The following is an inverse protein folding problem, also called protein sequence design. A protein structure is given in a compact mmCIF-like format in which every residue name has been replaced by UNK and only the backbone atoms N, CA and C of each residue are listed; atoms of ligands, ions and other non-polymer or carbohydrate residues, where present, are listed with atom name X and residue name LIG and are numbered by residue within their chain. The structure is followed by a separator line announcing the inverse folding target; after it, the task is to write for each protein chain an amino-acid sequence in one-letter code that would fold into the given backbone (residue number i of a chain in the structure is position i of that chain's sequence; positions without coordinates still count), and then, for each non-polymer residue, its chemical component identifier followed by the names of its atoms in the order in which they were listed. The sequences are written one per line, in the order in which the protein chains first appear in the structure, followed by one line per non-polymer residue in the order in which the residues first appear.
data_IF_160388426698
#
_entry.id   IF_160388426698
#
_cell.length_a   1.000
_cell.length_b   1.000
_cell.length_c   1.000
_cell.angle_alpha   90.00
_cell.angle_beta   90.00
_cell.angle_gamma   90.00
#
_symmetry.space_group_name_H-M   'P 1'
#
loop_
_entity.id
_entity.type
_entity.pdbx_description
1 polymer ?
#
# COMPACT_ATOMS: atom_id res chain seq x y z
N UNK A 1 -1.87 7.70 -3.83
CA UNK A 1 -2.31 8.75 -4.42
C UNK A 1 -1.88 9.04 -5.29
N UNK A 2 -2.20 9.27 -6.93
CA UNK A 2 -1.14 9.32 -7.79
C UNK A 2 -0.17 10.66 -7.63
N UNK A 3 -1.25 11.69 -7.46
CA UNK A 3 -1.04 13.24 -7.27
C UNK A 3 0.02 13.37 -6.59
N UNK A 4 -0.04 12.79 -5.56
CA UNK A 4 0.48 12.68 -3.72
C UNK A 4 1.96 11.43 -3.67
N UNK A 5 1.99 11.24 -4.53
CA UNK A 5 2.54 9.42 -4.48
C UNK A 5 2.79 9.10 -2.92
N UNK A 6 1.63 8.56 -2.85
CA UNK A 6 1.64 8.38 -1.42
C UNK A 6 0.43 7.06 -1.06
N UNK A 7 0.65 6.29 0.12
CA UNK A 7 -0.19 5.38 0.46
C UNK A 7 -1.12 5.85 1.66
N UNK A 8 -2.38 6.32 1.69
CA UNK A 8 -2.97 6.22 3.02
C UNK A 8 -3.79 5.34 3.45
N UNK A 9 -3.70 5.62 4.70
CA UNK A 9 -4.48 4.23 5.70
C UNK A 9 -5.68 4.99 6.13
N UNK A 10 -6.71 3.79 6.19
CA UNK A 10 -7.87 4.70 7.32
C UNK A 10 -8.52 3.51 7.80
N UNK A 11 -9.17 3.35 8.96
CA UNK A 11 -9.30 2.28 9.84
C UNK A 11 -10.88 2.87 9.69
N UNK A 12 -11.34 1.26 9.32
CA UNK A 12 -13.07 1.28 9.30
C UNK A 12 -13.96 0.85 10.33
N UNK A 13 -14.55 1.55 10.65
CA UNK A 13 -15.70 1.31 11.85
C UNK A 13 -16.54 -0.20 11.43
N UNK A 14 -16.62 -1.34 12.30
CA UNK A 14 -17.31 -2.57 11.61
C UNK A 14 -18.78 -2.50 11.19
N UNK A 15 -19.60 -2.00 12.52
CA UNK A 15 -21.12 -1.58 12.91
C UNK A 15 -21.43 -0.34 11.31
N UNK A 16 -20.90 0.52 11.83
CA UNK A 16 -21.15 1.67 10.80
C UNK A 16 -20.39 1.57 9.73
N UNK A 17 -19.39 1.48 9.05
CA UNK A 17 -18.51 1.78 8.20
C UNK A 17 -17.71 2.60 8.33
N UNK A 18 -18.01 3.67 8.97
CA UNK A 18 -17.38 4.90 8.80
C UNK A 18 -15.99 4.91 9.21
N UNK A 19 -14.95 5.48 8.01
CA UNK A 19 -13.95 5.80 7.40
C UNK A 19 -13.11 7.00 8.58
N UNK A 20 -12.12 5.97 9.50
CA UNK A 20 -11.43 7.59 10.49
C UNK A 20 -9.78 7.38 9.61
N UNK A 21 -8.95 8.35 9.75
CA UNK A 21 -7.66 8.50 8.92
C UNK A 21 -6.90 8.10 10.19
N UNK A 22 -5.98 6.98 9.73
CA UNK A 22 -5.08 6.58 10.06
C UNK A 22 -3.57 7.42 9.79
N UNK A 23 -2.87 7.29 8.68
CA UNK A 23 -2.21 7.96 8.20
C UNK A 23 -2.05 8.14 6.01
N UNK A 24 -0.79 9.05 6.10
CA UNK A 24 -0.41 9.20 4.90
C UNK A 24 0.30 9.20 4.95
N UNK A 25 1.40 7.99 4.10
CA UNK A 25 2.63 8.14 3.71
C UNK A 25 3.19 8.01 2.46
N UNK A 26 4.60 8.39 2.15
CA UNK A 26 5.44 7.97 0.69
C UNK A 26 5.14 6.82 0.64
N UNK A 27 5.06 6.30 -1.07
CA UNK A 27 4.32 4.93 -1.44
C UNK A 27 5.94 4.56 -1.59
N UNK A 28 6.78 5.28 -1.79
CA UNK A 28 8.57 4.73 -1.97
C UNK A 28 8.91 4.67 -3.72
N UNK A 29 8.18 5.20 -4.22
CA UNK A 29 8.10 5.35 -5.65
C UNK A 29 7.09 6.40 -6.46
N UNK A 30 6.83 6.81 -8.01
CA UNK A 30 6.28 7.63 -8.24
C UNK A 30 4.61 7.17 -9.28
N UNK A 31 3.97 7.53 -9.27
CA UNK A 31 2.55 7.27 -10.08
C UNK A 31 2.30 5.99 -9.52
N UNK A 32 1.96 5.96 -8.24
CA UNK A 32 1.33 4.01 -7.82
C UNK A 32 0.45 3.95 -8.28
N UNK A 33 0.15 3.15 -9.73
CA UNK A 33 -1.02 2.92 -10.21
C UNK A 33 -1.94 1.30 -9.48
N UNK A 34 -1.72 0.73 -8.93
CA UNK A 34 -1.87 -0.52 -8.17
C UNK A 34 -1.60 -1.02 -6.35
N UNK A 35 -1.97 -1.49 -5.70
CA UNK A 35 -1.73 -1.97 -4.69
C UNK A 35 -2.54 -3.28 -4.06
N UNK A 36 -2.03 -4.21 -3.56
CA UNK A 36 -2.59 -5.72 -2.63
C UNK A 36 -2.43 -5.92 -1.45
N UNK A 37 -3.06 -5.54 -0.50
CA UNK A 37 -2.56 -7.10 0.55
C UNK A 37 -2.80 -8.17 0.44
N UNK A 38 -1.52 -8.48 0.85
CA UNK A 38 -1.49 -10.09 1.00
C UNK A 38 -2.57 -10.73 1.80
N UNK A 39 -2.51 -12.21 1.16
CA UNK A 39 -3.80 -13.14 1.87
C UNK A 39 -3.78 -13.31 3.73
N UNK A 40 -2.08 -12.93 4.11
CA UNK A 40 -2.16 -12.78 5.76
C UNK A 40 -2.48 -11.60 6.47
N UNK A 41 -2.87 -10.79 5.64
CA UNK A 41 -3.22 -9.38 6.19
C UNK A 41 -1.96 -8.98 6.78
N UNK A 42 -1.04 -8.77 6.74
CA UNK A 42 0.62 -8.54 7.13
C UNK A 42 1.48 -7.84 6.31
N UNK A 43 1.36 -7.35 4.69
CA UNK A 43 2.11 -6.67 4.17
C UNK A 43 0.92 -5.96 2.86
N UNK A 44 1.51 -4.91 2.56
CA UNK A 44 0.76 -4.41 1.26
C UNK A 44 2.06 -3.72 0.24
N UNK A 45 1.67 -4.52 -0.89
CA UNK A 45 2.65 -4.78 -2.10
C UNK A 45 2.11 -3.32 -3.13
N UNK A 46 2.83 -2.13 -3.48
CA UNK A 46 2.32 -0.82 -3.80
C UNK A 46 3.13 -1.16 -5.33
N UNK A 47 2.48 -1.13 -6.76
CA UNK A 47 3.30 -0.91 -7.75
C UNK A 47 3.38 0.50 -8.08
N UNK A 48 4.89 1.08 -8.55
CA UNK A 48 4.74 2.31 -8.69
C UNK A 48 5.21 2.92 -9.97
N UNK A 49 4.69 2.94 -10.88
CA UNK A 49 4.60 3.01 -12.62
C UNK A 49 5.85 3.72 -13.18
N UNK A 50 5.93 4.94 -12.67
CA UNK A 50 7.13 5.79 -13.27
C UNK A 50 8.39 5.61 -12.68
N UNK A 51 8.53 4.96 -11.69
CA UNK A 51 9.81 4.75 -10.68
C UNK A 51 10.48 2.63 -11.36
N UNK A 52 9.62 2.26 -11.98
CA UNK A 52 9.50 0.96 -11.99
C UNK A 52 10.06 0.29 -10.88
N UNK A 53 9.46 -0.11 -9.53
CA UNK A 53 9.72 -0.73 -8.44
C UNK A 53 8.40 -1.33 -8.22
N UNK A 54 8.22 -2.13 -7.36
CA UNK A 54 7.15 -2.63 -6.50
C UNK A 54 7.68 -2.16 -5.30
N UNK A 55 6.65 -1.36 -4.09
CA UNK A 55 7.39 -1.33 -2.53
C UNK A 55 6.75 -2.30 -1.42
N UNK A 56 7.57 -2.54 -0.90
CA UNK A 56 6.31 -3.82 -0.06
C UNK A 56 6.38 -3.06 1.64
N UNK A 57 5.47 -2.68 2.11
CA UNK A 57 5.16 -2.37 3.67
C UNK A 57 4.76 -3.69 4.34
N UNK A 58 4.52 -3.57 5.77
CA UNK A 58 4.05 -3.97 6.97
C UNK A 58 2.90 -3.17 7.53
N UNK A 59 1.81 -4.46 7.59
CA UNK A 59 0.99 -3.84 8.19
C UNK A 59 0.81 -3.84 10.18
N UNK A 60 1.20 -3.33 10.41
CA UNK A 60 0.93 -3.32 12.23
C UNK A 60 -0.99 -3.30 12.28
N UNK A 61 -1.18 -4.62 12.60
CA UNK A 61 -2.78 -5.22 13.10
C UNK A 61 -3.35 -4.35 13.82
N UNK A 62 -2.74 -3.50 14.90
CA UNK A 62 -3.19 -2.98 15.84
C UNK A 62 -3.82 -1.63 15.90
N UNK A 63 -2.99 -0.99 15.10
CA UNK A 63 -3.26 -0.01 14.75
C UNK A 63 -3.67 0.79 12.90
N UNK A 64 -3.19 0.07 12.32
CA UNK A 64 -3.39 0.03 10.58
C UNK A 64 -2.23 0.75 10.31
N UNK A 65 -1.23 0.58 10.69
CA UNK A 65 -0.07 1.45 10.50
C UNK A 65 1.02 0.92 9.50
N UNK A 66 1.24 1.56 8.65
CA UNK A 66 2.07 0.91 7.47
C UNK A 66 4.03 1.68 7.66
N UNK A 67 5.09 0.54 7.66
CA UNK A 67 5.97 0.19 7.82
C UNK A 67 7.06 -0.34 6.64
N UNK A 68 7.46 0.50 5.55
CA UNK A 68 8.37 0.10 4.65
C UNK A 68 9.33 -1.08 4.86
N UNK A 69 9.24 -2.20 4.04
CA UNK A 69 9.98 -3.31 4.80
C UNK A 69 11.24 -3.55 3.29
N UNK A 70 11.05 -3.47 1.99
CA UNK A 70 11.61 -3.61 1.12
C UNK A 70 10.66 -3.00 -0.51
N UNK A 71 12.43 -2.98 -1.29
CA UNK A 71 11.60 -2.55 -2.97
C UNK A 71 12.20 -3.25 -4.06
N UNK A 72 11.54 -3.68 -4.85
CA UNK A 72 11.91 -4.50 -5.67
C UNK A 72 12.12 -4.02 -7.48
N UNK A 73 13.20 -3.81 -7.91
CA UNK A 73 13.15 -3.59 -9.27
C UNK A 73 11.92 -4.14 -10.06
N UNK A 74 10.98 -3.56 -11.10
CA UNK A 74 10.10 -4.11 -11.86
C UNK A 74 9.98 -3.25 -12.76
N UNK A 75 9.61 -3.53 -14.16
CA UNK A 75 9.57 -2.51 -15.13
C UNK A 75 8.03 -2.45 -15.14
N UNK A 76 7.36 -1.04 -15.32
CA UNK A 76 6.08 -0.67 -15.27
C UNK A 76 5.11 -0.96 -14.61
N UNK A 77 5.51 -1.33 -13.30
CA UNK A 77 4.45 -2.40 -12.63
C UNK A 77 2.86 -1.72 -12.69
N UNK A 78 2.11 -2.29 -13.30
CA UNK A 78 0.65 -1.05 -13.37
C UNK A 78 -0.34 -2.06 -12.38
N UNK A 79 -0.26 -3.42 -11.64
CA UNK A 79 -0.93 -4.56 -11.46
C UNK A 79 -0.22 -5.46 -10.55
N UNK A 80 -1.03 -5.66 -9.40
CA UNK A 80 -0.16 -6.76 -8.49
C UNK A 80 -1.67 -7.77 -7.98
N UNK A 81 -1.51 -8.88 -8.44
CA UNK A 81 -2.84 -10.37 -7.43
C UNK A 81 -2.09 -10.90 -6.91
N UNK A 82 -2.26 -10.95 -5.86
CA UNK A 82 -1.74 -12.13 -4.81
C UNK A 82 -2.80 -13.32 -4.30
N UNK A 83 -2.49 -14.48 -4.94
CA UNK A 83 -3.11 -15.39 -4.43
C UNK A 83 -2.86 -16.40 -3.27
N UNK A 84 -4.04 -17.03 -2.79
CA UNK A 84 -4.19 -17.77 -1.61
C UNK A 84 -3.83 -19.22 -1.84
#
# INVERSE_FOLDING_TARGET
NRGHNSIVAYSRDKETGTLSFVESIPCGGDTPRNFAIDPTGKFVLVCNQDTDNICVFSIDNDTGKLTKVSDYPVPTPVCVKLYA
#
